data_IF_122080242390
#
_entry.id   IF_122080242390
#
_cell.length_a   1.000
_cell.length_b   1.000
_cell.length_c   1.000
_cell.angle_alpha   90.00
_cell.angle_beta   90.00
_cell.angle_gamma   90.00
#
_symmetry.space_group_name_H-M   'P 1'
#
loop_
_entity.id
_entity.type
_entity.pdbx_description
1 polymer ?
#
# COMPACT_ATOMS: atom_id res chain seq x y z
N UNK A 1 0.13 3.28 -18.25
CA UNK A 1 -0.27 1.92 -18.20
C UNK A 1 0.26 1.48 -17.05
N UNK A 2 1.32 2.32 -16.16
CA UNK A 2 1.64 1.82 -14.55
C UNK A 2 0.47 2.32 -13.96
N UNK A 3 -0.35 3.20 -13.80
CA UNK A 3 -1.52 3.65 -13.11
C UNK A 3 -2.96 2.87 -13.03
N UNK A 4 -2.86 2.25 -14.24
CA UNK A 4 -4.08 1.12 -14.26
C UNK A 4 -4.02 -0.18 -13.15
N UNK A 5 -2.74 -0.23 -13.33
CA UNK A 5 -2.20 -1.89 -12.65
C UNK A 5 -2.09 -1.61 -11.61
N UNK A 6 -2.17 -0.18 -10.54
CA UNK A 6 -2.41 0.12 -9.54
C UNK A 6 -3.45 -0.11 -8.65
N UNK A 7 -4.52 0.21 -9.49
CA UNK A 7 -6.07 0.44 -8.76
C UNK A 7 -6.20 -1.24 -9.37
N UNK A 8 -6.07 -1.69 -10.27
CA UNK A 8 -6.19 -3.52 -10.39
C UNK A 8 -5.81 -4.14 -9.05
N UNK A 9 -4.79 -3.30 -8.93
CA UNK A 9 -4.36 -4.44 -7.58
C UNK A 9 -4.58 -4.24 -5.83
N UNK A 10 -5.42 -3.24 -5.93
CA UNK A 10 -6.48 -3.14 -5.00
C UNK A 10 -7.87 -3.71 -4.67
N UNK A 11 -8.28 -3.83 -5.81
CA UNK A 11 -9.50 -4.61 -6.26
C UNK A 11 -9.37 -5.78 -6.30
N UNK A 12 -8.13 -6.20 -6.71
CA UNK A 12 -7.61 -8.24 -6.66
C UNK A 12 -7.09 -8.24 -5.18
N UNK A 13 -6.17 -7.26 -4.80
CA UNK A 13 -6.12 -7.35 -3.33
C UNK A 13 -7.24 -7.77 -2.34
N UNK A 14 -7.91 -6.78 -2.42
CA UNK A 14 -9.85 -7.23 -1.63
C UNK A 14 -9.88 -8.46 -2.04
N UNK A 15 -9.83 -8.85 -2.86
CA UNK A 15 -11.03 -10.14 -3.88
C UNK A 15 -10.15 -11.33 -2.80
N UNK A 16 -8.59 -11.76 -2.97
CA UNK A 16 -7.47 -12.58 -2.55
C UNK A 16 -8.16 -12.95 -0.64
N UNK A 17 -7.98 -11.99 -0.23
CA UNK A 17 -8.24 -11.98 1.00
C UNK A 17 -9.64 -12.32 1.61
N UNK A 18 -10.59 -12.84 0.86
CA UNK A 18 -12.01 -13.53 1.26
C UNK A 18 -11.86 -14.66 1.58
N UNK A 19 -10.77 -16.13 0.91
CA UNK A 19 -10.52 -17.18 0.34
C UNK A 19 -10.00 -17.82 1.08
N UNK A 20 -8.79 -17.20 1.97
CA UNK A 20 -8.19 -18.06 3.16
C UNK A 20 -8.66 -18.79 3.79
N UNK A 21 -10.13 -19.47 4.07
CA UNK A 21 -10.18 -19.67 5.60
C UNK A 21 -11.73 -20.61 5.69
N UNK A 22 -12.14 -21.45 4.26
CA UNK A 22 -12.82 -22.59 4.59
C UNK A 22 -13.07 -23.39 3.37
N UNK A 23 -12.46 -24.71 3.27
CA UNK A 23 -12.95 -26.02 3.01
C UNK A 23 -14.59 -26.33 3.82
N UNK A 24 -16.10 -25.58 3.24
CA UNK A 24 -16.77 -26.61 3.70
C UNK A 24 -18.02 -25.36 3.43
N UNK A 25 -19.05 -26.10 2.74
CA UNK A 25 -20.55 -25.82 2.05
C UNK A 25 -20.63 -24.43 1.95
N UNK A 26 -20.48 -23.31 0.85
CA UNK A 26 -20.83 -22.06 0.73
C UNK A 26 -22.27 -21.88 0.96
N UNK A 27 -23.06 -21.63 1.90
CA UNK A 27 -24.66 -21.13 1.70
C UNK A 27 -24.27 -20.14 1.48
N UNK A 28 -24.75 -19.30 0.52
CA UNK A 28 -24.87 -18.03 0.68
C UNK A 28 -24.22 -17.22 1.54
N UNK A 29 -23.52 -16.78 2.23
CA UNK A 29 -23.27 -15.59 3.12
C UNK A 29 -22.33 -14.75 2.46
N UNK A 30 -22.99 -13.84 2.40
CA UNK A 30 -21.96 -12.72 1.74
C UNK A 30 -20.90 -12.60 2.27
N UNK A 31 -19.12 -12.71 1.48
CA UNK A 31 -18.51 -13.46 2.65
C UNK A 31 -18.13 -11.50 3.22
N UNK A 32 -17.55 -11.39 4.41
CA UNK A 32 -17.33 -10.16 4.99
C UNK A 32 -15.68 -9.76 4.52
N UNK A 33 -15.70 -8.31 3.68
CA UNK A 33 -14.56 -8.40 3.07
C UNK A 33 -13.45 -7.80 4.64
N UNK A 34 -12.47 -8.85 4.70
CA UNK A 34 -11.53 -8.90 5.27
C UNK A 34 -10.11 -8.06 4.83
N UNK A 35 -10.20 -7.07 5.69
CA UNK A 35 -9.16 -6.03 5.23
C UNK A 35 -7.99 -5.90 5.83
N UNK A 36 -7.08 -6.07 5.73
CA UNK A 36 -5.70 -6.50 6.65
C UNK A 36 -5.48 -5.04 7.01
N UNK A 37 -4.99 -4.54 8.88
CA UNK A 37 -4.76 -3.15 9.35
C UNK A 37 -3.25 -3.34 9.48
N UNK A 38 -2.68 -2.47 8.90
CA UNK A 38 -0.93 -2.21 9.71
C UNK A 38 -1.15 -2.00 10.91
N UNK A 39 -0.14 -2.32 11.15
CA UNK A 39 0.41 -2.04 12.56
C UNK A 39 1.91 -1.82 12.73
N UNK A 40 2.18 -0.94 13.57
CA UNK A 40 3.31 -0.48 14.43
C UNK A 40 3.31 -1.18 15.65
N UNK A 41 3.84 -2.84 15.81
CA UNK A 41 3.80 -3.80 17.12
C UNK A 41 5.06 -3.53 17.97
N UNK A 42 6.11 -2.21 17.82
CA UNK A 42 6.90 -2.31 18.57
C UNK A 42 8.03 -3.14 19.03
N UNK A 43 7.87 -3.97 18.22
CA UNK A 43 9.00 -5.82 18.40
C UNK A 43 10.61 -5.11 17.80
N UNK A 44 10.47 -4.79 16.74
CA UNK A 44 12.05 -4.50 16.35
C UNK A 44 11.74 -2.97 15.69
N UNK A 45 12.53 -1.73 16.06
CA UNK A 45 12.62 -0.42 16.17
C UNK A 45 13.92 0.20 15.82
N UNK A 46 13.91 0.92 15.21
CA UNK A 46 14.77 1.87 14.97
C UNK A 46 14.85 3.21 14.93
N UNK A 47 15.40 4.27 15.59
CA UNK A 47 15.10 5.35 15.76
C UNK A 47 16.11 6.30 16.15
N UNK A 48 15.99 7.82 15.77
CA UNK A 48 16.99 9.00 16.35
C UNK A 48 15.66 9.87 16.85
N UNK A 49 16.83 10.67 17.06
CA UNK A 49 15.48 12.15 18.07
C UNK A 49 14.47 12.78 16.43
N UNK A 50 14.72 12.28 15.58
CA UNK A 50 13.41 12.76 14.34
C UNK A 50 12.85 11.98 13.71
N UNK A 51 13.35 10.54 13.62
CA UNK A 51 12.72 9.61 12.96
C UNK A 51 12.28 8.38 13.60
N UNK A 52 11.38 7.09 13.54
CA UNK A 52 11.35 6.38 14.05
C UNK A 52 10.77 5.08 12.85
N UNK A 53 11.63 4.16 12.69
CA UNK A 53 11.23 3.19 11.71
C UNK A 53 10.80 1.97 12.49
N UNK A 54 9.75 1.62 12.17
CA UNK A 54 9.03 0.05 13.07
C UNK A 54 9.46 -1.01 11.59
N UNK A 55 10.19 -1.76 11.65
CA UNK A 55 10.40 -2.93 11.16
C UNK A 55 10.21 -4.34 12.01
N UNK A 56 9.14 -4.47 12.53
CA UNK A 56 8.68 -5.69 12.93
C UNK A 56 7.56 -6.29 12.16
N UNK A 57 6.96 -5.71 10.95
CA UNK A 57 6.13 -6.25 10.06
C UNK A 57 7.03 -6.89 8.99
N UNK A 58 8.15 -6.75 8.57
CA UNK A 58 9.06 -7.24 7.34
C UNK A 58 8.58 -8.40 6.54
N UNK A 59 8.44 -9.39 7.57
CA UNK A 59 7.68 -10.84 7.06
C UNK A 59 6.59 -10.85 6.63
N UNK A 60 5.59 -9.53 6.51
CA UNK A 60 4.17 -9.15 6.34
C UNK A 60 4.69 -8.40 4.84
N UNK A 61 5.90 -7.97 4.24
CA UNK A 61 5.81 -7.22 3.31
C UNK A 61 5.96 -5.62 3.60
N UNK A 62 5.84 -5.06 4.28
CA UNK A 62 5.85 -4.04 4.87
C UNK A 62 6.82 -3.25 6.11
N UNK A 63 6.79 -1.99 6.13
CA UNK A 63 7.32 -1.16 7.35
C UNK A 63 6.72 -0.11 7.71
N UNK A 64 6.98 0.40 8.80
CA UNK A 64 5.77 1.54 9.20
C UNK A 64 6.93 2.53 9.63
N UNK A 65 7.16 4.06 9.15
CA UNK A 65 7.91 5.39 9.23
C UNK A 65 7.10 6.38 10.06
N UNK A 66 7.64 7.00 10.80
CA UNK A 66 6.96 7.97 11.45
C UNK A 66 8.39 9.08 11.58
N UNK A 67 8.32 10.62 11.78
CA UNK A 67 8.45 11.54 11.79
C UNK A 67 7.87 12.69 12.86
N UNK A 68 9.08 12.94 13.66
CA UNK A 68 8.52 13.65 14.87
C UNK A 68 9.51 15.32 14.89
N UNK A 69 10.55 15.27 14.19
CA UNK A 69 10.99 16.84 13.47
C UNK A 69 9.98 17.87 13.22
N UNK A 70 10.52 19.15 13.22
CA UNK A 70 10.03 20.52 13.14
C UNK A 70 9.71 20.62 11.32
N UNK A 71 10.30 19.53 10.50
CA UNK A 71 10.27 20.02 8.96
C UNK A 71 9.01 19.45 8.22
N UNK A 72 8.45 20.65 7.24
CA UNK A 72 6.94 20.57 6.97
C UNK A 72 7.43 19.41 5.44
N UNK A 73 8.61 19.10 5.24
CA UNK A 73 9.07 18.65 3.58
C UNK A 73 9.65 17.38 3.95
N UNK A 74 9.18 16.26 3.71
CA UNK A 74 9.80 15.25 4.21
C UNK A 74 9.76 14.29 3.40
N UNK A 75 10.61 13.35 2.99
CA UNK A 75 10.63 12.12 1.89
C UNK A 75 11.43 10.72 2.84
N UNK A 76 10.62 9.67 2.47
CA UNK A 76 11.01 8.33 2.89
C UNK A 76 11.26 7.31 1.52
N UNK A 77 13.05 7.30 1.46
CA UNK A 77 12.93 6.34 0.59
C UNK A 77 13.23 4.97 1.09
N UNK A 78 12.85 3.91 0.02
CA UNK A 78 12.83 2.13 -0.23
C UNK A 78 13.57 2.05 -0.84
N UNK A 79 14.78 1.37 -0.54
CA UNK A 79 15.27 0.71 -1.85
C UNK A 79 16.10 -0.73 -0.94
N UNK A 80 16.32 -1.62 -2.52
CA UNK A 80 16.83 -2.67 -2.41
C UNK A 80 18.51 -2.89 -3.55
N UNK A 81 19.13 -3.00 -3.08
CA UNK A 81 20.36 -3.34 -4.01
C UNK A 81 19.95 -4.08 -5.36
N UNK A 82 20.05 -3.05 -6.40
CA UNK A 82 19.54 -3.72 -7.60
C UNK A 82 18.72 -3.60 -8.48
N UNK A 83 17.43 -3.05 -7.49
CA UNK A 83 16.02 -2.84 -7.62
C UNK A 83 15.83 -0.99 -7.60
N UNK A 84 14.21 -1.29 -8.05
CA UNK A 84 13.81 0.52 -8.16
C UNK A 84 14.20 1.37 -6.70
N UNK A 85 14.21 2.15 -6.70
CA UNK A 85 14.29 3.11 -5.56
C UNK A 85 13.15 3.71 -5.51
N UNK A 86 12.01 3.59 -4.33
CA UNK A 86 10.55 4.23 -4.70
C UNK A 86 10.94 5.78 -3.42
N UNK A 87 10.66 6.48 -3.83
CA UNK A 87 10.54 8.24 -2.95
C UNK A 87 9.10 8.32 -2.64
N UNK A 88 8.89 8.26 -1.42
CA UNK A 88 7.62 8.93 -0.60
C UNK A 88 7.55 9.83 -0.18
N UNK A 89 6.60 10.55 0.03
CA UNK A 89 6.69 12.08 0.57
C UNK A 89 5.61 11.63 1.90
N UNK A 90 6.33 11.76 3.12
CA UNK A 90 5.96 11.53 4.75
C UNK A 90 5.59 12.69 5.17
N UNK A 91 4.33 12.88 6.26
CA UNK A 91 3.76 13.75 6.71
C UNK A 91 4.56 14.26 7.94
N UNK A 92 4.35 15.25 8.69
CA UNK A 92 5.42 15.75 10.10
C UNK A 92 4.01 15.39 11.15
N UNK A 93 3.51 14.71 10.83
CA UNK A 93 2.03 14.60 11.61
C UNK A 93 2.27 13.42 13.16
N UNK A 94 3.80 13.05 13.49
CA UNK A 94 3.96 12.11 14.17
C UNK A 94 3.59 10.88 14.65
N UNK A 95 2.43 10.73 13.41
CA UNK A 95 1.68 8.98 12.96
C UNK A 95 3.17 8.57 12.33
N UNK A 96 2.29 7.20 12.23
CA UNK A 96 2.97 6.30 11.71
C UNK A 96 2.41 6.01 9.82
N UNK A 97 3.26 5.69 9.21
CA UNK A 97 2.69 5.34 7.31
C UNK A 97 3.40 4.79 6.94
N UNK A 98 2.49 3.51 6.06
CA UNK A 98 3.10 2.19 5.98
C UNK A 98 3.55 2.59 4.29
N UNK A 99 4.95 1.96 4.22
CA UNK A 99 6.03 1.87 3.03
C UNK A 99 6.30 0.11 3.01
N UNK A 100 5.01 -0.57 1.58
CA UNK A 100 5.25 -1.66 0.77
C UNK A 100 7.17 -2.23 0.68
N UNK A 101 7.39 -3.41 0.74
CA UNK A 101 8.72 -3.96 1.03
C UNK A 101 8.63 -5.07 -0.60
N UNK A 102 8.30 -4.22 -1.64
CA UNK A 102 7.63 -5.15 -2.71
C UNK A 102 8.53 -5.59 -4.23
N UNK A 103 9.88 -5.21 -3.30
CA UNK A 103 10.88 -5.67 -3.96
C UNK A 103 11.33 -7.37 -3.77
N UNK A 104 10.67 -7.43 -2.91
CA UNK A 104 10.71 -9.50 -2.21
C UNK A 104 11.72 -9.54 -1.45
N UNK A 105 12.41 -10.14 -1.23
CA UNK A 105 13.72 -10.59 0.02
C UNK A 105 14.82 -10.12 -0.55
N UNK A 106 15.45 -9.75 0.45
CA UNK A 106 16.77 -9.03 0.59
C UNK A 106 17.02 -8.02 1.56
N UNK A 107 17.96 -7.66 0.89
CA UNK A 107 18.77 -6.35 2.01
C UNK A 107 18.13 -4.83 1.23
N UNK A 108 17.37 -4.14 2.31
CA UNK A 108 16.92 -2.76 1.82
C UNK A 108 17.63 -1.81 2.37
N UNK A 109 18.22 -0.54 1.87
CA UNK A 109 18.41 0.77 2.74
C UNK A 109 16.44 1.47 2.85
N UNK A 110 16.29 1.98 4.22
CA UNK A 110 15.60 2.87 4.53
C UNK A 110 16.18 4.46 5.27
N UNK A 111 15.53 5.32 4.16
CA UNK A 111 16.21 6.64 4.01
C UNK A 111 15.22 7.63 4.59
N UNK A 112 15.52 8.37 5.58
CA UNK A 112 14.46 9.87 5.67
C UNK A 112 15.15 10.57 5.25
N UNK A 113 14.67 12.30 4.52
CA UNK A 113 15.60 13.06 4.52
C UNK A 113 14.59 14.24 4.61
N UNK A 114 14.77 15.36 5.32
CA UNK A 114 14.73 16.98 5.60
C UNK A 114 14.68 17.43 4.24
N UNK A 115 13.66 18.37 3.90
CA UNK A 115 14.04 19.07 2.65
C UNK A 115 15.04 20.77 3.55
N UNK A 116 16.09 21.21 2.89
CA UNK A 116 16.40 22.19 3.19
C UNK A 116 16.11 23.63 2.93
N UNK A 117 15.85 23.32 1.05
CA UNK A 117 16.00 24.67 0.61
C UNK A 117 15.33 24.23 -0.81
N UNK A 118 13.76 24.36 -1.72
CA UNK A 118 13.10 24.30 -2.70
C UNK A 118 13.50 22.72 -2.92
N UNK A 119 14.13 22.12 -4.28
CA UNK A 119 14.42 20.72 -4.38
C UNK A 119 15.73 20.07 -3.53
N UNK A 120 16.08 20.62 -2.64
CA UNK A 120 17.66 20.12 -1.76
C UNK A 120 16.98 19.53 -0.29
N UNK A 121 17.21 18.15 -0.45
CA UNK A 121 17.26 17.34 0.91
C UNK A 121 18.60 17.22 1.80
N UNK A 122 18.63 17.34 3.27
CA UNK A 122 19.40 15.89 3.83
C UNK A 122 19.05 15.59 4.74
N UNK A 123 19.99 13.80 4.36
CA UNK A 123 19.30 12.58 5.31
C UNK A 123 19.28 13.03 6.76
N UNK A 124 18.25 12.82 7.09
CA UNK A 124 18.01 12.97 8.77
C UNK A 124 18.22 11.38 9.63
N UNK A 125 17.64 10.61 8.65
CA UNK A 125 18.13 9.01 9.00
C UNK A 125 17.99 8.04 8.25
N UNK A 126 18.92 7.08 8.27
CA UNK A 126 18.78 5.57 7.53
C UNK A 126 19.34 4.21 8.61
N UNK A 127 18.79 3.51 7.77
CA UNK A 127 19.01 1.84 8.57
C UNK A 127 18.65 0.42 7.59
N UNK A 128 19.71 0.22 7.38
CA UNK A 128 19.96 -0.61 6.62
C UNK A 128 18.72 -2.09 7.52
N UNK A 129 17.75 -2.69 6.55
CA UNK A 129 17.02 -4.19 6.83
C UNK A 129 17.29 -5.73 6.24
N UNK A 130 17.30 -6.39 6.72
CA UNK A 130 17.54 -8.04 6.21
C UNK A 130 16.05 -8.26 6.15
N UNK A 131 15.41 -8.78 4.79
CA UNK A 131 14.12 -8.92 4.78
C UNK A 131 13.97 -10.14 4.14
N UNK A 132 12.96 -11.00 4.66
CA UNK A 132 12.29 -12.23 4.41
C UNK A 132 10.96 -12.76 4.89
N UNK A 133 10.03 -11.94 3.33
CA UNK A 133 9.07 -12.60 3.04
C UNK A 133 8.27 -13.35 3.56
N UNK A 134 7.43 -13.82 4.22
CA UNK A 134 6.77 -15.22 4.29
C UNK A 134 5.82 -15.12 3.25
N UNK A 135 4.78 -14.14 2.97
CA UNK A 135 3.89 -14.47 1.70
C UNK A 135 4.42 -13.40 0.71
N UNK A 136 4.84 -13.82 -0.43
CA UNK A 136 5.22 -12.81 -1.77
C UNK A 136 4.06 -11.55 -2.25
N UNK A 137 2.78 -12.42 -1.74
CA UNK A 137 1.88 -10.76 -1.81
C UNK A 137 1.60 -10.35 -0.99
N UNK A 138 2.17 -10.68 0.12
CA UNK A 138 2.15 -9.72 1.56
C UNK A 138 1.95 -8.03 1.48
N UNK A 139 3.09 -7.37 0.52
CA UNK A 139 3.33 -6.12 0.08
C UNK A 139 2.61 -5.62 -0.29
N UNK A 140 1.58 -6.27 -0.98
CA UNK A 140 0.54 -5.86 -1.97
C UNK A 140 -0.83 -5.86 -1.14
N UNK A 141 -0.95 -6.37 -0.04
CA UNK A 141 -2.15 -6.35 0.88
C UNK A 141 -2.51 -5.80 1.74
N UNK A 142 -1.84 -4.45 2.00
CA UNK A 142 -1.68 -3.34 2.99
C UNK A 142 -1.87 -2.10 2.21
N UNK A 143 -3.22 -1.72 3.03
CA UNK A 143 -3.14 0.18 2.44
C UNK A 143 -2.25 1.04 2.46
N UNK A 144 -1.72 1.55 1.92
CA UNK A 144 -0.56 2.57 1.80
C UNK A 144 -0.77 4.34 1.56
N UNK A 145 -0.05 4.96 0.89
CA UNK A 145 -0.53 6.26 0.58
C UNK A 145 -0.90 6.03 -0.83
N UNK A 146 -0.25 5.48 -1.48
CA UNK A 146 -0.72 5.30 -3.09
C UNK A 146 -2.27 4.36 -3.29
N UNK A 147 -2.62 3.46 -2.44
CA UNK A 147 -3.27 2.47 -2.35
C UNK A 147 -4.08 2.42 -1.03
N UNK A 148 -4.55 4.02 -0.72
CA UNK A 148 -5.67 3.63 1.11
C UNK A 148 -7.15 3.29 0.40
N UNK A 149 -6.99 2.55 1.22
CA UNK A 149 -8.58 1.71 1.49
C UNK A 149 -8.52 1.23 2.80
N UNK A 150 -9.75 1.23 3.37
CA UNK A 150 -10.26 0.27 4.90
C UNK A 150 -11.50 -0.35 4.53
N UNK A 151 -11.85 -1.16 5.52
CA UNK A 151 -12.98 -1.89 5.74
C UNK A 151 -14.52 -0.91 5.15
N UNK A 152 -14.23 0.65 5.10
CA UNK A 152 -15.53 1.58 4.88
C UNK A 152 -15.22 1.91 3.31
N UNK A 153 -14.30 1.64 2.76
CA UNK A 153 -14.06 1.91 1.33
C UNK A 153 -15.06 1.38 0.59
N UNK A 154 -15.57 2.27 -0.47
CA UNK A 154 -16.21 2.10 -1.74
C UNK A 154 -15.47 0.85 -2.73
N UNK A 155 -14.36 1.17 -2.18
CA UNK A 155 -13.60 0.06 -3.41
C UNK A 155 -13.55 -1.42 -2.84
N UNK A 156 -13.58 -1.41 -1.38
CA UNK A 156 -13.57 -2.38 -0.59
C UNK A 156 -15.16 -3.32 -0.81
N UNK A 157 -16.33 -2.72 -0.93
CA UNK A 157 -17.19 -2.86 -0.77
C UNK A 157 -17.50 -3.54 -1.54
N UNK A 158 -17.72 -2.76 -3.40
CA UNK A 158 -17.53 -2.96 -4.91
C UNK A 158 -16.82 -4.29 -4.43
N UNK A 159 -15.88 -4.52 -4.14
CA UNK A 159 -14.65 -6.15 -4.51
C UNK A 159 -15.79 -7.36 -3.62
N UNK A 160 -16.06 -6.47 -2.46
CA UNK A 160 -17.00 -7.87 -1.79
C UNK A 160 -18.02 -8.36 -1.99
N UNK A 161 -19.30 -7.17 -3.41
CA UNK A 161 -20.43 -7.43 -3.97
C UNK A 161 -20.31 -8.10 -5.22
N UNK A 162 -19.14 -8.00 -6.12
CA UNK A 162 -18.53 -8.69 -7.03
C UNK A 162 -18.04 -10.15 -6.59
N UNK A 163 -17.74 -9.99 -5.52
CA UNK A 163 -17.18 -11.52 -5.04
C UNK A 163 -18.43 -12.15 -4.88
N UNK A 164 -19.61 -11.65 -4.17
CA UNK A 164 -20.62 -12.68 -3.60
C UNK A 164 -20.84 -13.43 -4.81
N UNK A 165 -20.81 -13.67 -6.08
CA UNK A 165 -21.60 -14.76 -6.85
C UNK A 165 -20.64 -15.87 -7.56
N UNK A 166 -19.09 -15.49 -6.90
CA UNK A 166 -18.28 -15.82 -7.53
C UNK A 166 -18.36 -17.28 -7.51
N UNK A 167 -17.98 -18.80 -7.94
CA UNK A 167 -17.48 -19.94 -7.19
C UNK A 167 -16.31 -20.09 -6.90
N UNK A 168 -15.56 -19.61 -7.17
CA UNK A 168 -13.81 -20.05 -7.21
C UNK A 168 -13.27 -18.65 -7.05
N UNK A 169 -11.78 -18.55 -7.21
CA UNK A 169 -11.07 -17.53 -6.64
C UNK A 169 -11.04 -17.41 -8.11
N UNK A 170 -10.55 -17.96 -9.15
CA UNK A 170 -10.58 -17.15 -10.79
C UNK A 170 -11.80 -16.93 -11.03
N UNK A 171 -12.76 -16.97 -10.53
CA UNK A 171 -14.46 -16.10 -10.66
C UNK A 171 -14.21 -14.73 -10.20
N UNK A 172 -13.98 -14.64 -9.11
CA UNK A 172 -13.25 -13.21 -8.42
C UNK A 172 -12.94 -12.73 -9.01
N UNK A 173 -11.40 -13.09 -9.46
CA UNK A 173 -10.63 -12.00 -10.59
C UNK A 173 -11.07 -11.46 -11.40
N UNK A 174 -12.06 -12.93 -12.54
CA UNK A 174 -12.33 -12.16 -13.61
C UNK A 174 -13.53 -11.39 -13.38
N UNK A 175 -14.55 -11.66 -12.21
CA UNK A 175 -15.62 -10.60 -12.06
C UNK A 175 -15.19 -9.05 -12.16
N UNK A 176 -13.77 -9.14 -10.65
CA UNK A 176 -13.28 -7.54 -10.52
C UNK A 176 -12.98 -7.16 -11.84
N UNK A 177 -12.08 -7.92 -12.21
CA UNK A 177 -11.47 -7.53 -13.96
C UNK A 177 -12.38 -6.86 -14.63
N UNK A 178 -13.47 -7.70 -15.00
CA UNK A 178 -14.18 -7.39 -15.99
C UNK A 178 -15.03 -6.08 -15.22
N UNK A 179 -15.21 -5.96 -14.46
CA UNK A 179 -15.70 -4.80 -13.66
C UNK A 179 -14.59 -3.18 -14.29
N UNK A 180 -13.58 -3.56 -13.87
CA UNK A 180 -12.70 -2.92 -13.74
C UNK A 180 -12.40 -2.02 -15.50
N UNK A 181 -12.30 -2.96 -15.91
CA UNK A 181 -12.48 -2.93 -17.73
C UNK A 181 -13.38 -2.14 -18.20
N UNK A 182 -14.71 -2.57 -17.93
CA UNK A 182 -16.15 -2.05 -18.66
C UNK A 182 -16.17 -0.82 -18.26
N UNK A 183 -15.89 -0.54 -16.48
CA UNK A 183 -16.55 0.53 -15.92
C UNK A 183 -15.54 1.88 -16.05
N UNK A 184 -14.22 1.50 -15.82
CA UNK A 184 -13.27 2.75 -15.48
C UNK A 184 -12.50 3.07 -17.27
N UNK A 185 -12.25 4.19 -17.10
CA UNK A 185 -11.50 4.69 -18.26
C UNK A 185 -10.19 5.46 -17.84
N UNK A 186 -9.36 5.77 -18.44
CA UNK A 186 -7.94 6.54 -18.32
C UNK A 186 -8.63 7.63 -18.22
N UNK A 187 -8.32 8.72 -17.17
CA UNK A 187 -8.59 9.56 -17.40
C UNK A 187 -7.04 11.12 -17.48
N UNK A 188 -7.44 11.30 -18.84
CA UNK A 188 -6.06 11.34 -19.82
C UNK A 188 -6.30 13.50 -18.91
N UNK A 189 -7.13 13.84 -18.61
CA UNK A 189 -7.37 15.14 -18.18
C UNK A 189 -6.52 15.79 -17.20
N UNK A 190 -6.71 14.76 -16.27
CA UNK A 190 -5.82 14.66 -15.11
C UNK A 190 -5.19 14.05 -14.89
N UNK A 191 -4.38 13.29 -16.00
CA UNK A 191 -2.69 12.90 -16.03
C UNK A 191 -2.55 14.22 -16.38
N UNK A 192 -2.57 14.97 -17.85
CA UNK A 192 -1.74 16.16 -17.45
C UNK A 192 -1.95 17.62 -16.86
N UNK A 193 -3.00 16.98 -15.88
CA UNK A 193 -2.88 18.14 -14.82
C UNK A 193 -2.65 18.31 -13.13
N UNK A 194 -2.49 17.30 -13.39
CA UNK A 194 -1.81 16.39 -11.55
C UNK A 194 -0.35 16.85 -11.06
N UNK A 195 -0.34 17.49 -10.22
CA UNK A 195 0.80 17.99 -9.42
C UNK A 195 1.68 16.92 -8.94
N UNK A 196 2.86 17.12 -8.80
CA UNK A 196 4.38 16.13 -8.07
C UNK A 196 3.55 16.13 -6.67
N UNK A 197 3.32 15.21 -6.07
CA UNK A 197 3.12 13.99 -4.93
C UNK A 197 1.54 14.49 -4.71
N UNK A 198 0.64 14.29 -6.13
CA UNK A 198 -0.64 13.68 -5.67
C UNK A 198 -0.89 12.09 -5.52
N UNK A 199 -2.13 11.73 -4.81
CA UNK A 199 -2.17 10.74 -4.09
C UNK A 199 -3.25 10.61 -4.64
N UNK A 200 -3.73 9.01 -5.37
CA UNK A 200 -5.18 8.62 -5.89
C UNK A 200 -5.60 8.25 -4.75
N UNK A 201 -7.43 8.30 -4.56
CA UNK A 201 -8.07 8.32 -3.82
C UNK A 201 -8.91 7.08 -4.65
N UNK A 202 -8.80 5.46 -4.14
CA UNK A 202 -9.67 5.24 -4.66
C UNK A 202 -10.97 4.56 -4.96
N UNK A 203 -12.06 5.59 -3.99
CA UNK A 203 -13.22 5.47 -3.68
C UNK A 203 -13.78 6.40 -4.82
N UNK A 204 -12.43 7.89 -4.82
CA UNK A 204 -13.06 8.72 -6.13
C UNK A 204 -12.68 8.10 -7.72
N UNK A 205 -12.12 7.32 -7.70
CA UNK A 205 -11.94 6.72 -9.00
C UNK A 205 -13.17 5.68 -9.24
N UNK A 206 -13.90 5.32 -8.55
CA UNK A 206 -14.97 4.65 -8.49
C UNK A 206 -16.37 5.00 -8.68
N UNK A 207 -16.33 6.55 -7.96
CA UNK A 207 -17.29 7.34 -8.10
C UNK A 207 -17.51 7.95 -9.41
N UNK A 208 -16.47 7.82 -10.42
CA UNK A 208 -16.14 8.75 -11.93
C UNK A 208 -17.14 7.84 -12.60
#
# INVERSE_FOLDING_TARGET
MKKTKKILSVLLAAAIMMTAGQTGLVTGLAAEAHVLTPIASGATVYKNDKATLDASNTASGYIMVKYTGSVGKIKVQVSKSGSETYTYDLTSSGTYEVFPLSEGNGTYQVKVFENIQGTQYSQAFSQSLNVDITDTFGPFLYPNQYVNFNPASAAVQKGAELSAGAADQIGVVTAIYNYVINNLTYDTAKAQSVQSGYLPNVDVVLAQ
#
